data_IF_375215457015
#
_entry.id   IF_375215457015
#
_cell.length_a   1.000
_cell.length_b   1.000
_cell.length_c   1.000
_cell.angle_alpha   90.00
_cell.angle_beta   90.00
_cell.angle_gamma   90.00
#
_symmetry.space_group_name_H-M   'P 1'
#
loop_
_entity.id
_entity.type
_entity.pdbx_description
1 polymer ?
#
# COMPACT_ATOMS: atom_id res chain seq x y z
N UNK A 1 -10.49 -1.10 11.31
CA UNK A 1 -11.07 -2.17 11.29
C UNK A 1 -10.87 -1.56 9.34
N UNK A 2 -11.97 -1.11 8.43
CA UNK A 2 -12.08 -1.16 7.65
C UNK A 2 -10.94 -0.90 6.69
N UNK A 3 -9.94 0.53 7.04
CA UNK A 3 -8.85 1.04 6.48
C UNK A 3 -7.72 -0.20 6.49
N UNK A 4 -7.65 -0.82 7.38
CA UNK A 4 -6.65 -1.76 7.79
C UNK A 4 -7.09 -3.11 6.77
N UNK A 5 -8.02 -3.65 6.84
CA UNK A 5 -8.58 -4.30 5.58
C UNK A 5 -8.12 -3.78 4.02
N UNK A 6 -8.54 -2.81 3.75
CA UNK A 6 -8.50 -2.07 2.43
C UNK A 6 -7.17 -2.00 2.28
N UNK A 7 -6.11 -2.19 3.27
CA UNK A 7 -4.88 -1.84 2.97
C UNK A 7 -3.94 -3.22 2.74
N UNK A 8 -4.03 -4.29 4.00
CA UNK A 8 -4.27 -5.41 3.58
C UNK A 8 -4.39 -6.37 2.05
N UNK A 9 -5.49 -5.79 2.39
CA UNK A 9 -6.59 -6.79 1.01
C UNK A 9 -5.52 -6.55 -0.32
N UNK A 10 -5.11 -4.96 -0.71
CA UNK A 10 -4.48 -4.53 -1.86
C UNK A 10 -3.28 -4.94 -1.88
N UNK A 11 -2.70 -4.91 -0.81
CA UNK A 11 -0.89 -5.73 -0.82
C UNK A 11 -0.78 -7.50 -1.08
N UNK A 12 -1.83 -8.09 -0.70
CA UNK A 12 -2.33 -9.16 -0.61
C UNK A 12 -2.67 -9.30 -2.06
N UNK A 13 -3.24 -8.48 -2.67
CA UNK A 13 -3.96 -8.57 -3.84
C UNK A 13 -2.55 -8.20 -5.21
N UNK A 14 -1.62 -8.00 -4.65
CA UNK A 14 -0.36 -7.49 -5.38
C UNK A 14 0.46 -8.80 -5.64
N UNK A 15 0.55 -8.59 -4.33
CA UNK A 15 1.86 -10.23 -4.37
C UNK A 15 0.67 -11.44 -4.62
N UNK A 16 -0.29 -11.62 -4.53
CA UNK A 16 -1.27 -12.48 -5.85
C UNK A 16 -1.18 -12.43 -7.38
N UNK A 17 -1.23 -11.25 -7.74
CA UNK A 17 -1.13 -11.22 -9.09
C UNK A 17 0.28 -11.48 -9.58
N UNK A 18 1.73 -10.59 -8.78
CA UNK A 18 3.02 -11.31 -9.62
C UNK A 18 2.99 -13.10 -8.84
N UNK A 19 2.78 -13.33 -7.83
CA UNK A 19 2.19 -15.18 -7.87
C UNK A 19 1.80 -15.82 -9.20
N UNK A 20 0.56 -15.21 -9.54
CA UNK A 20 -0.26 -15.48 -10.20
C UNK A 20 0.43 -15.59 -12.15
N UNK A 21 1.04 -14.54 -12.53
CA UNK A 21 1.86 -13.95 -13.69
C UNK A 21 2.85 -15.17 -13.70
N UNK A 22 3.62 -15.81 -12.71
CA UNK A 22 4.50 -16.30 -12.38
C UNK A 22 4.39 -17.73 -12.68
N UNK A 23 3.05 -18.11 -11.80
CA UNK A 23 2.46 -19.38 -11.96
C UNK A 23 1.93 -19.61 -13.52
N UNK A 24 1.47 -18.49 -13.64
CA UNK A 24 0.73 -18.81 -15.43
C UNK A 24 2.14 -19.30 -16.74
N UNK A 25 3.63 -18.38 -15.95
CA UNK A 25 4.58 -17.93 -17.08
C UNK A 25 4.62 -19.45 -16.70
N UNK A 26 5.25 -20.56 -16.26
CA UNK A 26 5.90 -21.73 -15.52
C UNK A 26 4.58 -22.97 -15.64
N UNK A 27 3.80 -22.75 -16.61
CA UNK A 27 2.71 -23.57 -16.92
C UNK A 27 3.44 -24.85 -17.39
N UNK A 28 2.97 -26.45 -17.02
CA UNK A 28 3.89 -27.41 -17.34
C UNK A 28 4.92 -27.96 -16.96
N UNK A 29 6.08 -26.35 -15.70
CA UNK A 29 7.24 -27.14 -15.20
C UNK A 29 6.87 -27.99 -14.39
N UNK A 30 8.18 -28.91 -13.90
CA UNK A 30 7.71 -30.02 -13.21
C UNK A 30 8.45 -29.18 -11.75
N UNK A 31 7.44 -29.47 -10.48
CA UNK A 31 8.00 -29.15 -9.34
C UNK A 31 7.77 -27.54 -9.34
N UNK A 32 7.24 -26.77 -9.86
CA UNK A 32 6.99 -24.87 -9.92
C UNK A 32 6.20 -24.71 -8.72
N UNK A 33 5.23 -25.43 -7.92
CA UNK A 33 4.25 -25.34 -6.94
C UNK A 33 5.29 -25.45 -5.79
N UNK A 34 6.26 -26.31 -5.49
CA UNK A 34 7.01 -26.57 -4.71
C UNK A 34 8.21 -25.08 -4.11
N UNK A 35 8.55 -24.83 -5.83
CA UNK A 35 9.52 -23.47 -5.78
C UNK A 35 8.81 -21.76 -5.32
N UNK A 36 7.87 -21.73 -6.19
CA UNK A 36 6.85 -20.81 -5.49
C UNK A 36 6.13 -21.01 -4.25
N UNK A 37 5.76 -21.95 -3.50
CA UNK A 37 4.94 -22.18 -2.43
C UNK A 37 6.63 -21.78 -1.29
N UNK A 38 7.64 -22.31 -1.30
CA UNK A 38 8.71 -21.54 -1.06
C UNK A 38 9.27 -20.48 -0.62
N UNK A 39 9.28 -19.88 -1.94
CA UNK A 39 9.56 -18.07 -1.95
C UNK A 39 7.85 -17.61 -1.08
N UNK A 40 6.91 -17.57 -1.34
CA UNK A 40 5.93 -17.51 -0.54
C UNK A 40 6.13 -17.45 0.91
N UNK A 41 6.22 -18.27 1.32
CA UNK A 41 7.19 -18.94 2.82
C UNK A 41 7.95 -18.13 3.05
N UNK A 42 9.34 -18.44 2.20
CA UNK A 42 10.42 -17.04 2.62
C UNK A 42 10.11 -15.69 2.89
N UNK A 43 9.33 -15.06 1.82
CA UNK A 43 8.59 -13.68 1.70
C UNK A 43 7.79 -13.30 2.95
N UNK A 44 6.97 -14.44 3.51
CA UNK A 44 6.22 -13.94 4.68
C UNK A 44 6.96 -14.25 5.86
N UNK A 45 8.30 -15.24 6.05
CA UNK A 45 8.93 -15.08 7.27
C UNK A 45 9.79 -14.05 7.31
N UNK A 46 10.31 -13.55 5.85
CA UNK A 46 10.85 -12.45 5.83
C UNK A 46 10.20 -10.84 6.40
N UNK A 47 8.62 -10.75 5.85
CA UNK A 47 7.92 -9.66 6.54
C UNK A 47 7.89 -10.01 8.19
N UNK A 48 7.49 -11.27 8.53
CA UNK A 48 7.61 -11.19 10.30
C UNK A 48 8.82 -11.07 10.80
N UNK A 49 10.10 -11.01 10.46
CA UNK A 49 11.38 -10.56 11.04
C UNK A 49 11.66 -8.96 10.37
N UNK A 50 10.71 -8.62 9.35
CA UNK A 50 10.75 -7.07 9.71
C UNK A 50 9.59 -6.43 10.84
N UNK A 51 8.41 -7.25 10.81
CA UNK A 51 7.05 -6.74 12.18
C UNK A 51 8.00 -6.91 13.45
N UNK A 52 8.74 -7.59 13.95
CA UNK A 52 9.56 -8.29 14.68
C UNK A 52 10.69 -6.83 14.82
N UNK A 53 11.56 -6.59 13.93
CA UNK A 53 12.04 -5.12 13.76
C UNK A 53 11.99 -4.16 14.19
N UNK A 54 11.18 -3.71 13.58
CA UNK A 54 9.66 -2.54 14.20
C UNK A 54 9.15 -2.73 15.33
N UNK A 55 8.84 -3.34 15.20
CA UNK A 55 8.35 -3.88 17.45
C UNK A 55 9.17 -3.37 18.22
N UNK A 56 10.44 -4.10 18.04
CA UNK A 56 11.59 -3.80 18.92
C UNK A 56 12.16 -2.31 19.10
N UNK A 57 12.22 -2.00 17.63
CA UNK A 57 12.60 -0.37 17.70
C UNK A 57 11.31 0.65 18.55
N UNK A 58 10.03 0.01 17.80
CA UNK A 58 8.89 1.01 18.79
C UNK A 58 8.60 0.68 20.28
N UNK A 59 9.11 -0.41 20.98
CA UNK A 59 9.27 -0.61 21.76
C UNK A 59 10.65 0.12 22.83
N UNK A 60 11.57 0.05 21.79
CA UNK A 60 12.62 0.78 23.19
C UNK A 60 12.32 2.23 22.97
N UNK A 61 11.95 2.52 21.87
CA UNK A 61 11.50 4.56 21.65
C UNK A 61 10.27 4.83 22.44
N UNK A 62 9.45 4.04 23.25
CA UNK A 62 8.40 4.13 24.16
C UNK A 62 8.98 4.98 25.55
N UNK A 63 8.40 6.11 25.89
CA UNK A 63 8.94 6.68 27.04
C UNK A 63 8.77 8.15 26.51
N UNK A 64 9.55 9.29 27.47
CA UNK A 64 9.98 10.51 26.94
C UNK A 64 9.92 10.93 25.51
N UNK A 65 9.20 11.93 25.37
CA UNK A 65 8.57 12.03 23.66
C UNK A 65 8.50 11.07 22.43
N UNK A 66 7.02 10.73 23.50
CA UNK A 66 6.25 9.67 22.54
C UNK A 66 5.45 10.58 21.50
N UNK A 67 4.98 11.65 21.78
CA UNK A 67 4.40 12.75 20.20
C UNK A 67 5.19 12.66 19.71
N UNK A 68 6.49 13.06 19.83
CA UNK A 68 7.94 13.15 18.59
C UNK A 68 7.91 11.76 18.14
N UNK A 69 7.96 10.60 18.36
CA UNK A 69 7.97 9.09 18.22
C UNK A 69 6.90 9.07 17.18
N UNK A 70 5.56 9.38 17.61
CA UNK A 70 4.62 8.96 17.06
C UNK A 70 4.09 9.99 15.29
N UNK A 71 4.47 11.30 15.99
CA UNK A 71 4.47 12.09 14.43
C UNK A 71 5.89 11.57 13.48
N UNK A 72 7.07 11.09 14.11
CA UNK A 72 7.99 10.71 13.30
C UNK A 72 7.49 9.11 12.25
N UNK A 73 6.91 8.62 12.74
CA UNK A 73 6.09 7.18 12.77
C UNK A 73 5.36 7.44 11.51
N UNK A 74 4.06 8.58 11.90
CA UNK A 74 2.87 8.76 11.13
C UNK A 74 4.15 9.72 9.77
N UNK A 75 5.03 10.75 9.97
CA UNK A 75 5.67 10.95 8.54
C UNK A 75 6.27 10.40 7.96
N UNK A 76 7.23 8.97 8.41
CA UNK A 76 7.19 7.88 7.57
C UNK A 76 6.21 7.08 7.05
N UNK A 77 5.54 6.51 7.39
CA UNK A 77 4.48 6.37 6.99
C UNK A 77 3.99 7.06 5.93
N UNK A 78 3.38 8.79 5.79
CA UNK A 78 3.34 9.18 5.10
C UNK A 78 3.89 9.52 3.48
N UNK A 79 5.29 8.97 3.94
CA UNK A 79 6.21 9.30 2.99
C UNK A 79 6.70 8.10 2.08
N UNK A 80 6.24 6.83 2.59
CA UNK A 80 5.74 5.07 2.01
C UNK A 80 5.33 5.18 1.41
N UNK A 81 3.56 5.68 2.28
CA UNK A 81 2.65 5.55 1.07
C UNK A 81 2.60 6.16 -0.10
N UNK A 82 3.10 7.60 -0.16
CA UNK A 82 3.17 8.42 -1.07
C UNK A 82 4.09 7.48 -2.40
N UNK A 83 5.41 7.31 -1.95
CA UNK A 83 6.08 6.81 -2.92
C UNK A 83 5.61 5.66 -3.29
N UNK A 84 5.37 4.85 -2.68
CA UNK A 84 4.55 3.47 -2.87
C UNK A 84 3.52 3.83 -4.17
N UNK A 85 2.85 4.99 -3.99
CA UNK A 85 1.68 4.67 -4.88
C UNK A 85 1.84 5.60 -5.66
N UNK A 86 3.10 6.45 -6.06
CA UNK A 86 3.81 7.31 -7.12
C UNK A 86 4.55 6.14 -7.94
N UNK A 87 5.00 5.44 -6.96
CA UNK A 87 6.02 4.61 -7.57
C UNK A 87 5.37 3.16 -8.63
N UNK A 88 3.91 2.63 -7.95
CA UNK A 88 3.79 2.34 -8.36
C UNK A 88 2.47 2.25 -9.70
N UNK A 89 2.12 3.74 -9.68
CA UNK A 89 1.82 4.53 -11.10
C UNK A 89 2.51 4.05 -12.20
N UNK A 90 3.54 4.49 -12.08
CA UNK A 90 4.53 4.32 -13.02
C UNK A 90 5.11 2.97 -13.72
N UNK A 91 5.67 1.68 -12.64
CA UNK A 91 6.35 0.92 -12.72
C UNK A 91 5.42 -0.79 -12.68
N UNK A 92 3.92 -0.63 -12.70
CA UNK A 92 3.17 -1.58 -12.08
C UNK A 92 3.51 -2.46 -13.51
N UNK A 93 3.42 -1.74 -15.03
CA UNK A 93 3.68 -2.72 -16.08
C UNK A 93 4.76 -3.34 -16.46
N UNK A 94 5.58 -2.54 -16.09
CA UNK A 94 7.14 -2.80 -16.09
C UNK A 94 7.52 -4.07 -14.96
N UNK A 95 6.90 -4.11 -13.77
CA UNK A 95 7.05 -5.24 -13.19
C UNK A 95 6.12 -6.50 -13.43
N UNK A 96 5.48 -6.04 -14.30
CA UNK A 96 4.57 -7.33 -14.72
C UNK A 96 4.83 -8.11 -16.04
N UNK A 97 5.27 -7.23 -16.41
CA UNK A 97 6.91 -7.70 -17.76
C UNK A 97 7.76 -8.73 -17.73
N UNK A 98 8.73 -7.71 -16.48
CA UNK A 98 9.89 -8.93 -16.20
C UNK A 98 9.06 -9.75 -15.22
N UNK A 99 7.98 -9.87 -14.31
CA UNK A 99 8.04 -11.24 -13.81
C UNK A 99 7.74 -12.47 -14.95
N UNK A 100 6.81 -11.82 -15.91
CA UNK A 100 6.63 -12.95 -17.09
C UNK A 100 7.72 -13.54 -17.85
N UNK A 101 8.57 -12.50 -18.25
CA UNK A 101 10.16 -12.57 -18.67
C UNK A 101 10.99 -14.01 -17.32
N UNK A 102 10.65 -13.36 -16.96
CA UNK A 102 12.00 -14.71 -15.56
C UNK A 102 10.91 -16.28 -15.60
N UNK A 103 9.58 -15.74 -15.83
CA UNK A 103 8.76 -17.44 -15.40
C UNK A 103 9.06 -18.18 -17.01
N UNK A 104 8.77 -16.85 -17.86
CA UNK A 104 9.10 -17.94 -19.38
C UNK A 104 11.50 -18.43 -19.84
N UNK A 105 11.77 -17.91 -19.17
CA UNK A 105 13.30 -18.00 -18.43
C UNK A 105 13.22 -19.64 -17.92
N UNK A 106 12.60 -19.92 -17.30
CA UNK A 106 12.52 -20.92 -16.53
C UNK A 106 11.83 -21.90 -17.05
N UNK A 107 10.90 -21.45 -17.85
CA UNK A 107 10.25 -22.52 -18.88
C UNK A 107 10.80 -22.59 -19.70
N UNK A 108 11.82 -22.00 -20.45
CA UNK A 108 12.71 -22.17 -21.47
C UNK A 108 13.77 -23.12 -20.85
N UNK A 109 13.87 -23.47 -19.63
CA UNK A 109 15.49 -23.96 -18.97
C UNK A 109 16.65 -22.70 -18.94
N UNK A 110 16.02 -21.55 -19.41
CA UNK A 110 17.79 -20.27 -19.47
C UNK A 110 17.83 -20.07 -18.31
N UNK A 111 16.81 -19.96 -16.75
CA UNK A 111 17.72 -20.24 -16.10
C UNK A 111 16.75 -21.46 -14.54
N UNK A 112 17.57 -21.18 -13.66
CA UNK A 112 17.25 -22.05 -12.20
C UNK A 112 15.88 -22.17 -11.77
N UNK A 113 15.20 -23.02 -11.30
CA UNK A 113 14.11 -22.85 -10.71
C UNK A 113 14.28 -22.38 -9.45
N UNK A 114 15.11 -21.68 -9.12
CA UNK A 114 16.08 -20.79 -7.87
C UNK A 114 15.39 -19.63 -7.90
N UNK A 115 15.53 -19.42 -9.09
CA UNK A 115 14.99 -17.97 -9.70
C UNK A 115 13.35 -17.80 -9.41
N UNK A 116 12.43 -18.39 -9.30
CA UNK A 116 11.12 -18.48 -9.25
C UNK A 116 10.99 -18.04 -7.39
N UNK A 117 11.86 -18.73 -6.60
CA UNK A 117 11.48 -19.14 -5.35
C UNK A 117 12.24 -17.53 -4.99
N UNK A 118 13.47 -17.11 -5.24
CA UNK A 118 14.04 -15.54 -5.01
C UNK A 118 12.93 -14.33 -5.59
N UNK A 119 12.49 -14.33 -7.06
CA UNK A 119 11.69 -13.73 -7.48
C UNK A 119 10.34 -13.72 -6.24
N UNK A 120 9.38 -14.49 -5.81
CA UNK A 120 8.30 -14.72 -5.28
C UNK A 120 8.87 -14.27 -4.12
N UNK A 121 9.85 -14.50 -3.25
CA UNK A 121 9.74 -14.08 -1.97
C UNK A 121 10.51 -12.61 -1.68
N UNK A 122 11.09 -12.27 -2.66
CA UNK A 122 11.40 -10.87 -2.73
C UNK A 122 9.96 -10.08 -2.93
N UNK A 123 8.96 -10.24 -4.08
CA UNK A 123 7.56 -10.02 -4.03
C UNK A 123 6.70 -9.62 -2.80
N UNK A 124 6.59 -11.35 -2.49
CA UNK A 124 5.98 -11.54 -1.02
C UNK A 124 6.71 -10.74 0.11
N UNK A 125 7.85 -10.46 0.61
CA UNK A 125 8.14 -10.09 1.50
C UNK A 125 8.03 -8.58 1.33
N UNK A 126 8.20 -7.72 -0.14
CA UNK A 126 7.95 -6.38 -0.27
C UNK A 126 7.04 -6.09 0.46
N UNK A 127 5.75 -6.51 -0.41
CA UNK A 127 4.12 -6.35 -0.11
C UNK A 127 3.77 -6.77 1.79
N UNK A 128 4.66 -7.32 2.20
CA UNK A 128 4.14 -7.96 3.54
C UNK A 128 5.42 -7.00 4.42
N UNK A 129 6.47 -6.31 3.82
CA UNK A 129 6.73 -5.30 4.83
C UNK A 129 5.92 -4.16 4.69
N UNK A 130 5.29 -3.86 3.57
CA UNK A 130 4.50 -2.28 3.41
C UNK A 130 3.13 -2.81 4.30
N UNK A 131 2.74 -3.55 4.39
CA UNK A 131 1.30 -4.22 5.00
C UNK A 131 2.09 -3.84 6.92
N UNK A 132 3.39 -4.56 7.28
CA UNK A 132 3.66 -4.03 8.79
C UNK A 132 4.17 -2.76 8.70
N UNK A 133 4.60 -1.85 7.80
CA UNK A 133 4.59 -0.05 8.23
C UNK A 133 3.51 0.12 8.13
N UNK A 134 2.84 0.01 7.25
CA UNK A 134 1.58 1.01 7.34
C UNK A 134 0.32 0.45 8.25
N UNK A 135 0.27 -0.76 8.97
CA UNK A 135 0.03 -0.74 10.07
C UNK A 135 0.45 -0.05 11.33
N UNK A 136 1.74 0.04 11.48
CA UNK A 136 2.58 0.97 12.74
C UNK A 136 1.79 2.36 12.21
N UNK A 137 1.82 3.09 11.13
CA UNK A 137 1.45 4.40 10.93
C UNK A 137 -0.28 3.71 11.71
N UNK A 138 -1.07 3.53 10.97
CA UNK A 138 -2.10 3.05 11.38
C UNK A 138 -2.61 3.41 12.77
N UNK A 139 -1.64 2.39 13.68
CA UNK A 139 -1.54 2.21 14.90
C UNK A 139 -1.08 3.77 15.53
N UNK A 140 -0.21 4.26 15.13
CA UNK A 140 0.26 5.71 15.46
C UNK A 140 -1.09 6.75 15.38
N UNK A 141 -1.62 6.29 14.41
CA UNK A 141 -3.01 7.03 14.02
C UNK A 141 -4.12 6.88 15.01
N UNK A 142 -4.17 6.00 16.12
CA UNK A 142 -5.27 5.83 16.89
C UNK A 142 -5.84 4.84 16.75
N UNK A 143 -5.45 3.42 15.24
CA UNK A 143 -6.21 2.40 15.30
C UNK A 143 -5.82 1.60 16.38
N UNK A 144 -6.85 0.52 16.66
CA UNK A 144 -6.76 -0.60 18.03
C UNK A 144 -5.71 -1.73 17.37
N UNK A 145 -5.03 -2.18 18.13
CA UNK A 145 -4.67 -3.48 17.54
C UNK A 145 -5.35 -4.60 17.19
N UNK A 146 -6.30 -4.50 18.14
CA UNK A 146 -7.78 -5.71 17.46
C UNK A 146 -8.51 -5.50 16.27
N UNK A 147 -8.45 -4.22 16.37
CA UNK A 147 -9.18 -3.76 15.02
C UNK A 147 -8.12 -3.81 13.08
N UNK A 148 -6.74 -3.70 13.85
CA UNK A 148 -5.82 -4.06 12.97
C UNK A 148 -5.49 -5.63 12.65
N UNK A 149 -5.73 -6.40 13.63
CA UNK A 149 -5.83 -7.59 13.78
C UNK A 149 -7.04 -8.43 12.75
N UNK A 150 -8.05 -8.02 13.04
CA UNK A 150 -9.35 -8.09 12.09
C UNK A 150 -9.00 -8.15 10.93
N UNK A 151 -9.25 -6.52 10.98
CA UNK A 151 -9.07 -5.91 9.32
C UNK A 151 -8.03 -7.00 8.28
N UNK A 152 -6.94 -7.11 9.17
CA UNK A 152 -5.60 -7.58 8.24
C UNK A 152 -6.07 -8.99 8.32
N UNK A 153 -6.39 -10.18 8.81
CA UNK A 153 -6.72 -10.90 8.58
C UNK A 153 -7.83 -11.58 7.93
N UNK A 154 -9.22 -10.52 7.48
CA UNK A 154 -9.87 -10.28 6.71
C UNK A 154 -9.33 -10.19 5.19
N UNK A 155 -8.57 -8.69 5.16
CA UNK A 155 -7.75 -8.10 4.16
C UNK A 155 -7.04 -9.37 3.17
N UNK A 156 -6.31 -10.35 3.88
CA UNK A 156 -5.63 -11.55 3.62
C UNK A 156 -6.49 -12.55 2.98
N UNK A 157 -7.42 -12.98 3.58
CA UNK A 157 -8.53 -13.86 2.84
C UNK A 157 -9.16 -13.51 1.98
N UNK A 158 -9.77 -11.97 2.14
CA UNK A 158 -10.07 -11.61 0.43
C UNK A 158 -8.83 -11.10 -0.69
N UNK A 159 -7.74 -10.93 0.01
CA UNK A 159 -6.89 -10.87 -1.38
C UNK A 159 -6.46 -11.90 -1.78
N UNK A 160 -6.19 -13.24 -0.85
CA UNK A 160 -5.85 -14.40 -1.17
C UNK A 160 -7.23 -14.88 -2.30
N UNK A 161 -8.51 -14.94 -1.76
CA UNK A 161 -9.68 -15.76 -2.97
C UNK A 161 -9.53 -14.65 -3.86
N UNK A 162 -9.33 -13.66 -3.94
CA UNK A 162 -9.80 -13.20 -5.45
C UNK A 162 -8.65 -13.20 -6.33
N UNK A 163 -7.17 -13.21 -5.62
CA UNK A 163 -5.59 -13.73 -6.58
C UNK A 163 -6.13 -15.47 -7.04
N UNK A 164 -6.81 -15.86 -6.35
CA UNK A 164 -7.01 -17.42 -6.98
C UNK A 164 -8.48 -16.91 -7.96
N UNK A 165 -9.34 -16.34 -7.63
CA UNK A 165 -10.27 -16.39 -8.53
C UNK A 165 -9.54 -15.82 -10.02
N UNK A 166 -8.53 -14.80 -9.81
CA UNK A 166 -7.90 -14.29 -10.99
C UNK A 166 -7.49 -15.17 -11.49
N UNK A 167 -6.26 -16.27 -10.81
CA UNK A 167 -5.69 -17.52 -11.44
C UNK A 167 -6.17 -17.91 -12.56
N UNK A 168 -7.52 -18.87 -11.67
CA UNK A 168 -8.51 -19.56 -12.57
C UNK A 168 -9.28 -19.01 -13.71
N UNK A 169 -9.41 -17.65 -14.10
CA UNK A 169 -9.92 -16.89 -14.73
C UNK A 169 -11.45 -16.79 -14.67
N UNK A 170 -11.74 -16.59 -13.15
CA UNK A 170 -13.27 -16.84 -12.73
C UNK A 170 -13.48 -15.42 -12.85
N UNK A 171 -12.64 -14.49 -12.88
CA UNK A 171 -13.01 -12.69 -13.11
C UNK A 171 -13.00 -12.53 -14.01
N UNK A 172 -14.06 -11.61 -15.07
CA UNK A 172 -13.46 -11.18 -16.02
C UNK A 172 -13.40 -9.54 -15.91
N UNK A 173 -13.55 -9.04 -14.68
CA UNK A 173 -13.20 -7.19 -14.21
C UNK A 173 -12.03 -7.05 -14.01
N UNK A 174 -12.03 -6.18 -14.55
CA UNK A 174 -10.47 -5.27 -14.88
C UNK A 174 -9.78 -4.95 -13.88
N UNK A 175 -8.66 -5.29 -13.39
CA UNK A 175 -8.14 -5.27 -12.30
C UNK A 175 -7.92 -3.33 -12.32
N UNK A 176 -7.49 -3.24 -12.40
CA UNK A 176 -7.28 -1.49 -12.77
C UNK A 176 -8.17 -0.50 -11.99
N UNK A 177 -9.60 -0.93 -12.40
CA UNK A 177 -10.43 -0.28 -11.86
C UNK A 177 -10.37 -0.30 -9.75
N UNK A 178 -10.26 -1.61 -9.31
CA UNK A 178 -9.67 -1.89 -8.57
C UNK A 178 -8.62 -1.62 -7.57
N UNK A 179 -7.10 -1.30 -8.47
CA UNK A 179 -5.86 -0.77 -7.98
C UNK A 179 -6.22 1.24 -7.81
N UNK A 180 -7.26 1.50 -9.03
CA UNK A 180 -7.70 3.35 -9.24
C UNK A 180 -8.30 3.64 -7.88
N UNK A 181 -9.33 2.84 -7.15
CA UNK A 181 -10.29 2.61 -6.13
C UNK A 181 -9.13 2.99 -4.86
N UNK A 182 -8.46 1.38 -4.71
CA UNK A 182 -7.53 1.50 -3.23
C UNK A 182 -6.12 2.19 -3.63
N UNK A 183 -5.83 3.34 -4.90
CA UNK A 183 -5.14 3.80 -4.76
C UNK A 183 -5.69 5.32 -3.98
N UNK A 184 -6.86 5.80 -4.91
CA UNK A 184 -7.71 6.79 -4.13
C UNK A 184 -7.60 6.81 -2.28
N UNK A 185 -7.97 5.86 -1.88
CA UNK A 185 -7.61 5.14 -0.68
C UNK A 185 -7.00 5.70 0.39
N UNK A 186 -5.97 5.05 -0.72
CA UNK A 186 -4.32 5.30 -0.05
C UNK A 186 -4.04 7.05 -0.36
N UNK A 187 -4.07 7.50 -0.84
CA UNK A 187 -3.97 9.31 -1.10
C UNK A 187 -4.64 9.84 0.07
N UNK A 188 -6.23 9.63 0.26
CA UNK A 188 -6.23 10.37 1.18
C UNK A 188 -6.15 9.93 2.54
N UNK A 189 -5.33 8.39 2.94
CA UNK A 189 -4.95 7.62 4.06
C UNK A 189 -3.94 8.69 4.21
N UNK A 190 -2.91 8.65 3.13
CA UNK A 190 -1.30 9.57 3.50
C UNK A 190 -1.46 10.99 3.78
N UNK A 191 -2.99 11.66 3.35
CA UNK A 191 -2.92 12.98 3.64
C UNK A 191 -4.08 13.29 5.44
N UNK A 192 -4.76 12.07 5.60
CA UNK A 192 -5.08 11.97 7.06
C UNK A 192 -4.01 11.55 7.50
N UNK A 193 -2.83 10.83 7.90
CA UNK A 193 -1.64 10.75 8.25
C UNK A 193 -0.81 11.82 8.72
N UNK A 194 -0.61 12.63 7.89
CA UNK A 194 0.00 13.71 7.70
C UNK A 194 -0.86 14.31 8.70
N UNK A 195 -2.18 14.87 8.57
CA UNK A 195 -2.80 15.88 9.30
C UNK A 195 -2.70 15.34 10.82
N UNK A 196 -2.88 14.50 11.24
CA UNK A 196 -2.64 13.74 12.25
C UNK A 196 -1.36 14.05 12.62
N UNK A 197 -0.09 14.17 12.16
CA UNK A 197 1.22 14.37 12.30
C UNK A 197 1.42 15.46 12.66
N UNK A 198 0.64 16.43 12.28
CA UNK A 198 0.90 17.76 12.10
C UNK A 198 0.08 18.27 13.80
N UNK A 199 -0.94 17.67 13.99
CA UNK A 199 -1.73 17.76 15.30
C UNK A 199 -1.03 17.01 16.52
N UNK A 200 -0.16 16.29 16.38
CA UNK A 200 0.72 15.62 16.76
C UNK A 200 2.12 16.64 17.68
N UNK A 201 2.30 17.15 16.33
CA UNK A 201 3.45 18.29 16.51
C UNK A 201 3.03 19.52 17.48
N UNK A 202 1.51 19.84 17.38
CA UNK A 202 0.71 20.96 18.10
C UNK A 202 0.91 20.66 19.59
N UNK A 203 0.48 19.06 19.82
CA UNK A 203 0.61 18.40 20.83
C UNK A 203 1.54 18.75 21.90
N UNK A 204 3.08 18.80 20.89
CA UNK A 204 4.54 18.77 21.61
C UNK A 204 5.06 19.99 21.75
N UNK A 205 4.09 21.14 21.29
CA UNK A 205 4.38 22.65 21.35
C UNK A 205 5.52 22.99 20.09
N UNK A 206 5.79 22.20 19.05
CA UNK A 206 6.39 22.71 17.92
C UNK A 206 5.64 23.28 17.11
N UNK A 207 4.39 23.25 16.65
CA UNK A 207 3.78 23.67 16.13
C UNK A 207 2.29 24.80 16.17
N UNK A 208 2.20 25.70 15.84
CA UNK A 208 1.33 26.73 16.08
C UNK A 208 -0.19 26.24 15.41
N UNK A 209 -1.08 26.34 16.57
CA UNK A 209 -2.18 25.39 15.54
C UNK A 209 -2.75 26.08 14.36
N UNK A 210 -2.41 27.37 14.02
CA UNK A 210 -3.19 28.54 13.14
C UNK A 210 -4.35 28.92 13.75
N UNK A 211 -5.41 28.16 13.46
CA UNK A 211 -6.56 28.15 13.86
C UNK A 211 -6.76 27.13 15.05
N UNK A 212 -7.41 27.23 16.05
CA UNK A 212 -7.70 26.10 16.89
C UNK A 212 -9.14 25.52 16.36
N UNK A 213 -9.95 25.72 15.96
CA UNK A 213 -10.76 25.30 15.44
C UNK A 213 -11.63 25.71 13.84
N UNK A 214 -11.09 25.24 12.75
CA UNK A 214 -12.09 25.42 11.46
C UNK A 214 -13.43 25.81 11.46
N UNK A 215 -13.57 24.35 12.02
CA UNK A 215 -15.47 23.96 11.76
C UNK A 215 -15.61 23.49 12.80
N UNK A 216 -17.17 23.35 12.91
CA UNK A 216 -17.23 22.20 14.15
C UNK A 216 -18.52 21.36 13.19
N UNK A 217 -18.08 19.55 13.00
CA UNK A 217 -19.17 18.86 12.46
C UNK A 217 -19.45 17.68 12.41
N UNK A 218 -19.77 18.02 14.63
CA UNK A 218 -19.78 16.96 15.55
C UNK A 218 -21.28 16.68 15.12
N UNK A 219 -22.07 17.80 15.37
CA UNK A 219 -23.51 17.83 15.32
C UNK A 219 -24.04 17.11 14.09
N UNK A 220 -23.50 16.72 12.58
CA UNK A 220 -23.59 15.61 11.36
C UNK A 220 -22.88 14.37 11.94
N UNK A 221 -21.81 14.22 11.85
CA UNK A 221 -21.24 13.18 12.26
C UNK A 221 -20.04 13.20 13.29
N UNK A 222 -20.03 12.80 14.54
CA UNK A 222 -19.17 12.71 15.51
C UNK A 222 -17.88 11.18 15.56
N UNK A 223 -16.69 12.16 15.46
CA UNK A 223 -15.42 11.41 15.22
C UNK A 223 -15.81 10.57 16.39
N UNK A 224 -16.25 10.38 17.79
CA UNK A 224 -16.17 9.47 18.89
C UNK A 224 -17.23 8.19 17.93
N UNK A 225 -18.60 8.14 17.21
CA UNK A 225 -19.22 7.55 16.21
C UNK A 225 -18.28 6.32 15.13
N UNK A 226 -19.21 4.98 15.35
CA UNK A 226 -18.50 4.49 14.50
C UNK A 226 -18.05 4.78 13.17
N UNK A 227 -19.12 5.41 12.56
CA UNK A 227 -18.60 5.92 11.22
C UNK A 227 -17.85 7.11 10.92
N UNK A 228 -17.79 7.76 12.41
CA UNK A 228 -17.28 8.92 12.05
C UNK A 228 -15.31 8.43 12.70
N UNK A 229 -15.65 7.64 13.64
CA UNK A 229 -13.99 6.58 13.50
C UNK A 229 -13.35 5.94 12.30
N UNK A 230 -14.64 5.75 11.82
CA UNK A 230 -13.91 4.91 10.13
C UNK A 230 -13.34 5.74 9.19
N UNK A 231 -14.22 7.04 9.08
CA UNK A 231 -13.84 8.04 7.70
C UNK A 231 -12.77 8.78 8.78
N UNK A 232 -12.60 9.22 9.89
CA UNK A 232 -11.28 9.36 10.98
C UNK A 232 -9.90 8.63 9.97
N UNK A 233 -10.18 7.54 10.06
CA UNK A 233 -8.68 6.54 9.84
C UNK A 233 -8.85 6.57 8.26
N UNK A 234 -9.67 6.42 7.20
CA UNK A 234 -10.09 6.12 6.12
C UNK A 234 -9.33 7.45 5.25
N UNK A 235 -10.39 8.80 5.14
CA UNK A 235 -9.84 9.67 4.75
C UNK A 235 -9.61 10.85 5.79
N UNK A 236 -9.30 10.80 7.42
CA UNK A 236 -8.58 11.92 8.11
C UNK A 236 -9.83 12.63 8.37
N UNK A 237 -11.02 12.34 8.35
CA UNK A 237 -12.25 13.15 8.85
C UNK A 237 -11.65 13.31 10.14
N UNK A 238 -11.84 15.14 10.39
CA UNK A 238 -12.23 15.22 11.73
C UNK A 238 -13.45 16.43 12.01
N UNK A 239 -14.20 15.87 13.35
CA UNK A 239 -14.89 17.19 13.12
C UNK A 239 -14.59 18.65 13.72
N UNK A 240 -13.39 18.76 14.50
CA UNK A 240 -12.75 19.85 14.76
C UNK A 240 -11.06 20.05 14.18
N UNK A 241 -11.55 20.37 12.98
CA UNK A 241 -10.31 20.59 12.54
C UNK A 241 -9.31 21.39 12.81
N UNK A 242 -7.86 21.67 13.11
CA UNK A 242 -7.17 22.78 13.59
C UNK A 242 -6.52 23.12 11.83
N UNK A 243 -6.25 24.32 11.80
CA UNK A 243 -5.57 25.06 10.90
C UNK A 243 -4.09 24.13 10.32
N UNK A 244 -3.90 24.10 10.89
CA UNK A 244 -2.17 23.59 10.46
C UNK A 244 -3.01 21.98 10.19
N UNK A 245 -3.62 21.12 10.63
CA UNK A 245 -3.81 20.01 10.29
C UNK A 245 -4.29 19.87 8.78
N UNK A 246 -5.40 20.70 8.51
CA UNK A 246 -5.91 21.05 7.32
C UNK A 246 -4.51 21.26 5.99
N UNK A 247 -4.39 22.08 6.50
CA UNK A 247 -3.16 22.74 5.87
C UNK A 247 -2.11 21.24 5.35
N UNK A 248 -1.18 20.89 6.30
CA UNK A 248 -0.79 19.50 6.12
C UNK A 248 -1.57 18.32 5.66
N UNK A 249 -2.76 18.09 5.57
CA UNK A 249 -3.66 17.49 4.77
C UNK A 249 -3.67 18.26 3.40
N UNK A 250 -3.93 18.90 3.19
CA UNK A 250 -3.90 19.78 1.66
C UNK A 250 -2.97 19.87 0.64
N UNK A 251 -1.83 20.06 1.23
CA UNK A 251 -0.27 20.17 0.73
C UNK A 251 0.28 18.71 0.45
N UNK A 252 -0.16 17.33 1.26
CA UNK A 252 -0.04 16.14 0.86
C UNK A 252 -0.78 15.63 0.09
N UNK A 253 -2.16 16.00 -0.14
CA UNK A 253 -3.08 15.51 -1.12
C UNK A 253 -2.35 16.11 -2.10
N UNK A 254 -2.42 17.67 -2.42
CA UNK A 254 -1.80 17.84 -3.80
C UNK A 254 -0.46 17.35 -3.99
N UNK A 255 0.89 17.03 -3.12
CA UNK A 255 1.79 16.59 -3.77
C UNK A 255 1.57 15.31 -4.12
N UNK A 256 0.87 14.25 -3.90
CA UNK A 256 0.72 12.93 -4.10
C UNK A 256 -0.04 13.12 -5.26
N UNK A 257 -1.03 13.77 -5.72
CA UNK A 257 -1.83 13.82 -7.17
C UNK A 257 -1.09 14.56 -8.23
N UNK A 258 -0.50 15.64 -7.88
CA UNK A 258 0.73 15.92 -8.73
C UNK A 258 1.89 15.24 -8.94
N UNK A 259 1.97 14.54 -8.24
CA UNK A 259 3.39 13.03 -8.23
C UNK A 259 2.03 12.03 -9.63
N UNK A 260 1.36 11.43 -9.04
CA UNK A 260 1.08 10.94 -9.89
C UNK A 260 0.53 11.12 -10.92
N UNK A 261 0.08 12.63 -11.23
CA UNK A 261 -0.12 12.85 -12.69
C UNK A 261 1.52 13.18 -13.64
N UNK A 262 2.39 13.25 -12.58
CA UNK A 262 3.38 13.91 -13.40
C UNK A 262 4.37 12.16 -14.49
N UNK A 263 3.71 11.38 -12.84
CA UNK A 263 4.25 9.72 -13.10
C UNK A 263 4.07 9.01 -14.01
N UNK A 264 2.56 9.16 -14.71
CA UNK A 264 1.79 8.81 -15.69
C UNK A 264 2.60 8.69 -16.89
N UNK A 265 3.03 7.44 -17.69
CA UNK A 265 3.67 7.65 -18.94
C UNK A 265 2.84 7.79 -20.19
N UNK A 266 3.59 9.51 -20.59
CA UNK A 266 3.29 9.99 -21.69
C UNK A 266 3.07 8.76 -23.26
N UNK A 267 1.90 8.88 -23.24
CA UNK A 267 1.97 7.91 -24.59
C UNK A 267 2.39 8.68 -25.49
N UNK A 268 3.56 7.87 -26.23
CA UNK A 268 4.12 8.47 -27.42
C UNK A 268 3.04 7.97 -28.55
N UNK A 269 2.28 8.52 -29.22
CA UNK A 269 1.83 8.48 -30.23
C UNK A 269 3.01 7.64 -31.29
N UNK A 270 3.13 6.26 -31.21
CA UNK A 270 4.55 5.83 -32.74
C UNK A 270 3.37 6.38 -33.89
N UNK A 271 4.03 7.62 -34.27
CA UNK A 271 3.98 7.88 -36.07
C UNK A 271 3.98 6.45 -36.38
N UNK A 272 3.50 5.76 -37.16
CA UNK A 272 3.42 5.34 -38.20
C UNK A 272 3.86 5.83 -38.61
N UNK A 273 5.18 5.16 -39.82
CA UNK A 273 5.64 5.63 -40.70
C UNK A 273 4.50 5.39 -42.09
N UNK A 274 4.35 6.10 -42.96
CA UNK A 274 3.58 5.92 -43.75
C UNK A 274 4.22 4.84 -44.64
N UNK A 275 3.51 3.63 -45.49
CA UNK A 275 3.37 2.90 -46.15
C UNK A 275 4.32 3.79 -47.30
N UNK A 276 5.24 3.26 -47.25
CA UNK A 276 6.26 3.76 -48.97
C UNK A 276 5.32 3.68 -50.12
N UNK A 277 4.98 4.21 -50.87
CA UNK A 277 4.06 4.17 -52.51
C UNK A 277 5.21 3.49 -52.83
N UNK A 278 5.04 2.26 -53.27
CA UNK A 278 5.91 0.96 -54.67
C UNK A 278 5.00 2.33 -55.81
N UNK A 279 6.13 2.71 -56.34
CA UNK A 279 6.06 3.59 -57.58
C UNK A 279 6.48 2.21 -58.58
#
# INVERSE_FOLDING_TARGET
MFANFVLVFREVLEAALIVSIVAAATRGVSRRGSWIGGGIALGVVGAVVVALFASAIASAMSGTGQEWFNAGILRAAVVMIGWHVVWMARHSRELGRHMKDVGSQVSSGSRPMTALLVVVALAVLREGSEVVLFGYGLVAGGSSYGALALGGALGVLAGVALGFALYFGLLKIPVRHFFSATNILLVLLAAGLAGQAADKLVQADVLPTLVDRLWDSSWLLSEASLPGKTLHILVGYSDHPSGIQMVFYAVTLAVLLIGMRLSRPTVRLAIRPAPAALA
#
